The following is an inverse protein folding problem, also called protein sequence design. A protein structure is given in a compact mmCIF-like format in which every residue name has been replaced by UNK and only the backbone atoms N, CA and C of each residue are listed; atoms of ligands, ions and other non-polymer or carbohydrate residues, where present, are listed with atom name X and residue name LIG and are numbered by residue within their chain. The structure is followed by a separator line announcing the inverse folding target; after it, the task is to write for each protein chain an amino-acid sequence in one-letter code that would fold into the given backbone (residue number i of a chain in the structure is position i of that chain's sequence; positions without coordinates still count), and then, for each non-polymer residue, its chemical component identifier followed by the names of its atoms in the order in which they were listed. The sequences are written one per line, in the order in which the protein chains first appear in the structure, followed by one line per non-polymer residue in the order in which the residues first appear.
data_IF_932206226261
#
_entry.id   IF_932206226261
#
_cell.length_a   1.000
_cell.length_b   1.000
_cell.length_c   1.000
_cell.angle_alpha   90.00
_cell.angle_beta   90.00
_cell.angle_gamma   90.00
#
_symmetry.space_group_name_H-M   'P 1'
#
loop_
_entity.id
_entity.type
_entity.pdbx_description
1 polymer ?
#
# COMPACT_ATOMS: atom_id res chain seq x y z
N UNK A 1 -3.21 -8.67 -13.82
CA UNK A 1 -1.80 -8.51 -13.85
C UNK A 1 -2.03 -8.44 -15.46
N UNK A 2 -0.58 -7.16 -15.42
CA UNK A 2 -0.01 -6.87 -16.77
C UNK A 2 0.56 -7.67 -17.91
N UNK A 3 1.04 -8.72 -17.12
CA UNK A 3 2.46 -9.43 -17.97
C UNK A 3 3.47 -9.43 -17.15
N UNK A 4 4.09 -7.75 -17.11
CA UNK A 4 5.38 -7.70 -17.21
C UNK A 4 5.82 -7.48 -15.54
N UNK A 5 4.71 -7.74 -15.10
CA UNK A 5 5.62 -7.73 -13.31
C UNK A 5 6.27 -8.46 -12.66
N UNK A 6 7.20 -8.46 -11.54
CA UNK A 6 7.89 -9.34 -11.29
C UNK A 6 7.87 -9.78 -10.13
N UNK A 7 7.34 -8.62 -9.25
CA UNK A 7 6.88 -9.04 -8.23
C UNK A 7 4.93 -8.54 -7.87
N UNK A 8 4.11 -9.17 -6.75
CA UNK A 8 3.03 -9.12 -6.56
C UNK A 8 3.03 -9.30 -4.93
N UNK A 9 2.56 -7.47 -4.49
CA UNK A 9 2.40 -7.38 -3.03
C UNK A 9 0.81 -7.41 -3.11
N UNK A 10 0.27 -7.76 -1.28
CA UNK A 10 -1.18 -8.27 -1.37
C UNK A 10 -1.08 -8.30 0.44
N UNK A 11 -2.23 -8.10 0.62
CA UNK A 11 -2.28 -8.02 2.22
C UNK A 11 -3.08 -9.92 2.38
N UNK A 12 -2.76 -9.42 3.67
CA UNK A 12 -3.09 -11.20 4.19
C UNK A 12 -4.63 -11.89 3.68
N UNK A 13 -5.38 -11.43 3.03
CA UNK A 13 -6.76 -12.61 2.46
C UNK A 13 -5.98 -12.91 1.39
N UNK A 14 -5.11 -12.43 0.64
CA UNK A 14 -4.12 -13.28 -0.39
C UNK A 14 -3.40 -14.49 -0.48
N UNK A 15 -3.17 -14.92 1.08
CA UNK A 15 -2.15 -15.70 1.65
C UNK A 15 -2.93 -16.90 0.18
N UNK A 16 -3.48 -17.36 0.02
CA UNK A 16 -4.01 -18.61 -0.92
C UNK A 16 -4.02 -17.99 -2.36
N UNK A 17 -3.46 -16.95 -3.06
CA UNK A 17 -3.77 -16.36 -3.97
C UNK A 17 -2.85 -17.50 -5.34
N UNK A 18 -0.92 -17.18 -4.81
CA UNK A 18 -0.46 -18.48 -5.02
C UNK A 18 -0.60 -20.12 -5.42
N UNK A 19 -1.89 -20.24 -4.92
CA UNK A 19 -2.22 -21.74 -5.36
C UNK A 19 -3.72 -21.90 -5.54
N UNK A 20 -4.00 -20.78 -6.32
CA UNK A 20 -5.26 -21.05 -6.93
C UNK A 20 -5.07 -21.57 -8.63
N UNK A 21 -5.77 -22.13 -9.28
CA UNK A 21 -5.70 -22.35 -10.53
C UNK A 21 -5.48 -21.30 -11.62
N UNK A 22 -6.39 -20.88 -10.95
CA UNK A 22 -6.23 -19.06 -12.13
C UNK A 22 -5.53 -18.08 -12.21
N UNK A 23 -4.32 -18.60 -10.93
CA UNK A 23 -3.06 -17.82 -11.13
C UNK A 23 -1.81 -19.22 -11.21
N UNK A 24 -1.97 -19.93 -12.05
CA UNK A 24 -0.97 -21.02 -11.52
C UNK A 24 0.09 -20.48 -12.95
N UNK A 25 -0.06 -20.28 -14.12
CA UNK A 25 0.65 -19.55 -14.89
C UNK A 25 1.25 -17.97 -14.85
N UNK A 26 1.24 -17.90 -13.65
CA UNK A 26 1.47 -16.66 -13.50
C UNK A 26 2.98 -16.40 -12.80
N UNK A 27 4.17 -16.51 -13.25
CA UNK A 27 5.15 -16.59 -13.05
C UNK A 27 5.97 -15.07 -12.16
N UNK A 28 5.69 -15.02 -10.86
CA UNK A 28 5.88 -13.69 -10.46
C UNK A 28 6.10 -14.01 -8.66
N UNK A 29 7.07 -13.15 -8.24
CA UNK A 29 7.48 -13.27 -6.80
C UNK A 29 6.52 -12.58 -5.86
N UNK A 30 5.62 -13.74 -5.16
CA UNK A 30 4.41 -13.03 -4.21
C UNK A 30 5.05 -12.63 -2.91
N UNK A 31 4.79 -11.51 -2.76
CA UNK A 31 4.68 -10.59 -1.53
C UNK A 31 3.76 -10.19 -0.45
N UNK A 32 2.96 -11.06 -0.09
CA UNK A 32 2.00 -10.97 0.58
C UNK A 32 2.24 -11.55 2.04
N UNK A 33 1.38 -10.61 2.74
CA UNK A 33 1.74 -9.94 4.00
C UNK A 33 1.26 -10.68 5.05
N UNK A 34 2.11 -11.22 6.14
CA UNK A 34 1.18 -12.17 7.10
C UNK A 34 0.05 -11.67 7.64
N UNK A 35 -0.37 -12.73 8.64
CA UNK A 35 -1.55 -12.67 9.45
C UNK A 35 -1.01 -11.40 10.66
N UNK A 36 -1.63 -11.17 11.46
CA UNK A 36 -1.01 -10.25 12.49
C UNK A 36 -0.94 -10.95 13.98
N UNK A 37 -1.47 -12.03 13.86
CA UNK A 37 -1.43 -13.03 14.75
C UNK A 37 0.10 -13.90 14.83
N UNK A 38 0.41 -14.26 13.20
CA UNK A 38 1.93 -14.89 13.01
C UNK A 38 2.67 -13.57 13.63
N UNK A 39 2.72 -13.00 12.89
CA UNK A 39 3.47 -11.43 13.09
C UNK A 39 3.53 -11.21 14.50
N UNK A 40 2.99 -11.51 15.89
CA UNK A 40 3.11 -11.03 17.34
C UNK A 40 3.88 -12.39 17.84
N UNK A 41 3.66 -13.54 17.03
CA UNK A 41 4.63 -14.98 17.59
C UNK A 41 6.17 -14.62 16.89
N UNK A 42 6.27 -14.12 15.92
CA UNK A 42 7.99 -14.26 15.71
C UNK A 42 8.09 -12.49 16.54
N UNK A 43 7.49 -12.03 16.62
CA UNK A 43 8.03 -10.61 17.79
C UNK A 43 8.16 -10.97 18.56
N UNK A 44 7.90 -12.40 19.77
CA UNK A 44 8.09 -12.47 20.83
C UNK A 44 9.52 -13.15 21.08
N UNK A 45 10.14 -13.77 20.10
CA UNK A 45 11.51 -13.87 19.83
C UNK A 45 11.99 -13.49 18.98
N UNK A 46 12.49 -12.19 18.85
CA UNK A 46 13.03 -11.42 17.66
C UNK A 46 14.41 -11.60 17.04
N UNK A 47 15.34 -11.72 18.01
CA UNK A 47 16.57 -12.18 17.59
C UNK A 47 16.79 -13.67 17.07
N UNK A 48 15.76 -14.46 17.01
CA UNK A 48 15.54 -15.42 16.25
C UNK A 48 15.08 -15.36 15.04
N UNK A 49 13.95 -14.87 14.87
CA UNK A 49 12.77 -14.41 13.91
C UNK A 49 13.75 -12.84 12.88
N UNK A 50 14.30 -12.33 13.23
CA UNK A 50 15.55 -11.12 12.63
C UNK A 50 14.65 -11.08 11.41
N UNK A 51 15.30 -11.75 10.31
CA UNK A 51 14.77 -11.82 8.85
C UNK A 51 13.24 -11.76 8.55
N UNK A 52 12.52 -12.69 9.11
CA UNK A 52 11.31 -12.97 9.46
C UNK A 52 10.94 -11.47 9.73
N UNK A 53 10.70 -10.67 10.50
CA UNK A 53 10.24 -9.42 11.00
C UNK A 53 11.00 -8.14 9.79
N UNK A 54 11.98 -8.70 9.43
CA UNK A 54 12.30 -7.74 8.71
C UNK A 54 11.89 -7.63 7.09
N UNK A 55 11.12 -8.70 7.02
CA UNK A 55 10.50 -8.98 5.77
C UNK A 55 9.17 -8.56 5.66
N UNK A 56 8.56 -8.74 7.07
CA UNK A 56 7.17 -8.17 7.20
C UNK A 56 6.84 -6.49 7.29
N UNK A 57 8.12 -6.11 7.76
CA UNK A 57 8.18 -4.21 8.12
C UNK A 57 8.69 -4.01 6.85
N UNK A 58 9.54 -4.82 5.60
CA UNK A 58 9.49 -4.09 4.43
C UNK A 58 8.19 -4.45 3.61
N UNK A 59 7.21 -5.26 3.61
CA UNK A 59 6.10 -5.41 3.03
C UNK A 59 5.17 -4.28 3.65
N UNK A 60 4.81 -4.07 5.10
CA UNK A 60 4.31 -3.17 5.43
C UNK A 60 5.03 -1.56 4.91
N UNK A 61 5.89 -1.43 4.83
CA UNK A 61 6.77 -0.30 4.25
C UNK A 61 6.42 0.52 2.98
N UNK A 62 6.02 -0.81 1.87
CA UNK A 62 5.73 -0.50 0.44
C UNK A 62 4.09 -0.54 0.53
N UNK A 63 3.68 -1.06 1.46
CA UNK A 63 2.13 -0.84 1.79
C UNK A 63 1.79 1.06 2.07
N UNK A 64 2.86 1.39 3.05
CA UNK A 64 2.91 2.64 3.45
C UNK A 64 2.47 3.91 2.70
N UNK A 65 3.58 3.54 1.49
CA UNK A 65 3.66 4.50 0.30
C UNK A 65 2.61 4.61 -0.68
N UNK A 66 1.86 3.40 -0.43
CA UNK A 66 0.38 3.34 -1.56
C UNK A 66 -0.82 4.18 -0.36
N UNK A 67 -0.92 3.75 0.56
CA UNK A 67 -1.91 4.01 1.74
C UNK A 67 -1.78 5.86 2.12
N UNK A 68 -0.28 5.98 2.02
CA UNK A 68 -0.58 7.57 2.45
C UNK A 68 -1.35 9.04 1.79
N UNK A 69 -1.03 8.87 0.08
CA UNK A 69 -2.01 9.21 -0.68
C UNK A 69 -4.00 9.12 -0.31
N UNK A 70 -3.60 7.63 -0.45
CA UNK A 70 -5.46 7.43 -0.35
C UNK A 70 -6.01 7.74 1.06
N UNK A 71 -5.08 8.17 2.13
CA UNK A 71 -5.49 8.57 3.62
C UNK A 71 -5.92 10.46 3.27
N UNK A 72 -5.13 11.26 2.75
CA UNK A 72 -5.18 12.29 2.45
C UNK A 72 -6.13 12.10 1.99
N UNK A 73 -6.40 11.60 0.60
CA UNK A 73 -8.01 11.71 -0.27
C UNK A 73 -9.17 11.40 0.77
N UNK A 74 -8.79 10.79 1.44
CA UNK A 74 -9.91 10.58 2.10
C UNK A 74 -10.50 10.94 3.28
N UNK A 75 -9.43 11.31 3.90
CA UNK A 75 -9.58 12.01 5.68
C UNK A 75 -9.10 13.50 5.39
N UNK A 76 -8.66 13.71 4.60
CA UNK A 76 -8.27 15.18 4.44
C UNK A 76 -8.99 15.98 3.27
N UNK A 77 -9.13 15.34 2.27
CA UNK A 77 -10.11 15.99 1.22
C UNK A 77 -11.66 15.47 1.25
N UNK A 78 -11.86 14.37 2.36
CA UNK A 78 -13.13 14.10 2.59
C UNK A 78 -13.82 13.26 1.10
N UNK A 79 -13.13 12.84 0.30
CA UNK A 79 -13.31 11.83 -1.11
C UNK A 79 -13.61 10.45 -0.25
N UNK A 80 -14.93 10.28 0.32
CA UNK A 80 -15.20 9.02 1.10
C UNK A 80 -16.03 8.10 -0.03
N UNK A 81 -16.85 8.93 -1.43
CA UNK A 81 -18.06 8.22 -2.26
C UNK A 81 -17.69 9.19 -3.36
N UNK A 82 -17.59 7.64 -4.79
CA UNK A 82 -17.30 8.63 -5.99
C UNK A 82 -19.04 9.47 -6.22
N UNK A 83 -18.92 10.03 -7.64
CA UNK A 83 -20.58 10.44 -7.30
C UNK A 83 -20.54 10.29 -8.45
N UNK A 84 -21.96 9.91 -8.31
CA UNK A 84 -23.21 9.22 -9.58
C UNK A 84 -22.94 10.25 -10.91
N UNK A 85 -22.23 10.99 -11.74
CA UNK A 85 -21.48 11.82 -12.74
C UNK A 85 -21.16 10.88 -13.70
N UNK A 86 -20.93 9.75 -13.62
CA UNK A 86 -19.92 8.98 -14.82
C UNK A 86 -18.82 8.72 -14.55
N UNK A 87 -17.93 7.44 -14.84
CA UNK A 87 -17.12 6.91 -15.13
C UNK A 87 -16.09 7.98 -15.64
N UNK A 88 -15.52 8.74 -16.78
CA UNK A 88 -14.58 9.84 -16.97
C UNK A 88 -14.66 10.99 -15.91
N UNK A 89 -15.70 11.43 -15.43
CA UNK A 89 -15.85 12.22 -14.21
C UNK A 89 -15.22 12.09 -13.06
N UNK A 90 -15.46 11.11 -12.85
CA UNK A 90 -15.18 10.26 -11.29
C UNK A 90 -13.05 10.13 -11.17
N UNK A 91 -13.10 9.44 -12.87
CA UNK A 91 -11.53 9.49 -12.98
C UNK A 91 -10.67 10.52 -13.02
N UNK A 92 -11.40 12.04 -13.57
CA UNK A 92 -10.50 13.26 -13.89
C UNK A 92 -10.51 13.69 -12.14
N UNK A 93 -11.87 13.64 -11.54
CA UNK A 93 -12.03 13.73 -10.19
C UNK A 93 -10.85 13.18 -8.83
N UNK A 94 -10.58 12.46 -9.56
CA UNK A 94 -9.46 11.20 -8.75
C UNK A 94 -7.75 11.59 -8.84
N UNK A 95 -7.71 12.07 -10.70
CA UNK A 95 -6.95 12.33 -10.97
C UNK A 95 -5.91 13.77 -10.52
N UNK A 96 -7.41 14.32 -10.27
CA UNK A 96 -7.03 15.73 -9.64
C UNK A 96 -6.81 16.02 -8.09
N UNK A 97 -7.66 15.18 -7.52
CA UNK A 97 -7.35 14.65 -6.15
C UNK A 97 -5.96 13.97 -5.52
N UNK A 98 -5.54 13.15 -6.50
CA UNK A 98 -3.96 13.05 -6.23
C UNK A 98 -2.78 14.13 -6.45
N UNK A 99 -3.02 14.85 -7.74
CA UNK A 99 -2.03 15.96 -7.58
C UNK A 99 -2.17 16.93 -6.62
N UNK A 100 -3.28 17.26 -6.21
CA UNK A 100 -3.69 17.62 -4.96
C UNK A 100 -2.76 17.46 -3.34
N UNK A 101 -3.18 16.18 -3.79
CA UNK A 101 -2.22 14.98 -2.16
C UNK A 101 -0.90 14.78 -2.26
N UNK A 102 -0.61 15.13 -3.60
CA UNK A 102 1.13 15.12 -3.92
C UNK A 102 1.24 16.48 -3.74
N UNK A 103 0.93 17.88 -4.14
CA UNK A 103 1.36 19.09 -3.64
C UNK A 103 1.44 19.30 -2.12
N UNK A 104 0.28 18.49 -1.65
CA UNK A 104 -0.38 18.76 0.15
C UNK A 104 1.18 18.09 0.45
N UNK A 105 1.63 16.78 0.12
CA UNK A 105 2.67 16.52 0.74
C UNK A 105 3.96 17.44 0.52
N UNK A 106 3.99 17.66 -0.17
CA UNK A 106 5.54 18.63 -0.89
C UNK A 106 5.53 19.71 -0.05
N UNK A 107 4.17 20.73 0.43
CA UNK A 107 4.30 21.60 1.53
C UNK A 107 4.47 20.91 2.86
N UNK A 108 3.81 20.13 3.40
CA UNK A 108 4.24 19.20 4.61
C UNK A 108 5.61 19.12 4.51
N UNK A 109 6.44 18.64 3.53
CA UNK A 109 7.95 18.47 3.64
C UNK A 109 8.83 20.11 4.29
N UNK A 110 8.57 20.57 3.55
CA UNK A 110 8.60 21.83 3.08
C UNK A 110 8.60 22.51 4.69
N UNK A 111 7.59 22.68 4.81
CA UNK A 111 7.50 23.15 6.71
C UNK A 111 8.05 22.25 7.56
N UNK A 112 8.25 20.45 7.57
CA UNK A 112 8.94 20.33 8.20
C UNK A 112 10.24 20.30 8.50
N UNK A 113 10.77 20.88 6.81
CA UNK A 113 12.39 21.46 6.96
C UNK A 113 12.89 22.56 7.47
N UNK A 114 11.79 23.54 7.46
CA UNK A 114 11.95 24.54 7.81
C UNK A 114 11.70 24.80 9.51
N UNK A 115 11.02 23.76 9.98
CA UNK A 115 11.25 23.82 11.51
C UNK A 115 12.34 23.08 12.50
N UNK A 116 13.22 22.48 11.12
CA UNK A 116 14.39 21.53 11.46
C UNK A 116 15.45 21.99 11.55
N UNK A 117 15.14 23.45 10.95
CA UNK A 117 16.34 24.16 11.17
C UNK A 117 16.09 25.80 11.56
#
# INVERSE_FOLDING_TARGET
LHGEEQFVSADAGYQGAPQREELAEVDVDWLIAERPGKVKTLKQHPRKNKTAINIEYMKASIRAKVEHPFRIIKRQFGFVKARYKGLLKNDNQLAMLFTLANLFRADQMIRQWERSH
#
